data_IF_079278892488
#
_entry.id   IF_079278892488
#
_cell.length_a   1.000
_cell.length_b   1.000
_cell.length_c   1.000
_cell.angle_alpha   90.00
_cell.angle_beta   90.00
_cell.angle_gamma   90.00
#
_symmetry.space_group_name_H-M   'P 1'
#
loop_
_entity.id
_entity.type
_entity.pdbx_description
1 polymer ?
#
# COMPACT_ATOMS: atom_id res chain seq x y z
N UNK A 1 -13.72 -62.36 -9.44
CA UNK A 1 -12.02 -62.26 -8.98
C UNK A 1 -12.03 -63.34 -7.61
N UNK A 2 -11.20 -64.04 -7.75
CA UNK A 2 -10.43 -65.02 -6.62
C UNK A 2 -9.73 -64.34 -5.42
N UNK A 3 -10.53 -64.70 -4.36
CA UNK A 3 -10.21 -63.84 -2.61
C UNK A 3 -8.55 -63.49 -3.04
N UNK A 4 -7.59 -64.48 -3.64
CA UNK A 4 -6.24 -64.04 -3.76
C UNK A 4 -5.82 -62.88 -4.82
N UNK A 5 -6.34 -62.88 -5.79
CA UNK A 5 -6.46 -61.82 -6.62
C UNK A 5 -6.33 -60.23 -6.19
N UNK A 6 -7.92 -60.28 -5.25
CA UNK A 6 -8.16 -59.21 -4.52
C UNK A 6 -6.69 -58.75 -3.70
N UNK A 7 -6.19 -59.77 -3.05
CA UNK A 7 -4.51 -59.37 -1.91
C UNK A 7 -3.69 -58.81 -2.63
N UNK A 8 -3.59 -60.09 -4.21
CA UNK A 8 -2.38 -59.52 -4.73
C UNK A 8 -2.50 -58.08 -5.11
N UNK A 9 -3.70 -57.90 -5.25
CA UNK A 9 -3.81 -55.71 -5.96
C UNK A 9 -3.84 -55.37 -4.74
N UNK A 10 -4.16 -55.25 -3.58
CA UNK A 10 -4.01 -54.81 -2.34
C UNK A 10 -2.80 -54.88 -2.22
N UNK A 11 -1.65 -55.96 -2.49
CA UNK A 11 -0.25 -55.71 -1.92
C UNK A 11 0.15 -54.82 -3.27
N UNK A 12 0.16 -54.78 -4.27
CA UNK A 12 0.59 -54.18 -5.74
C UNK A 12 0.11 -52.84 -5.13
N UNK A 13 -0.97 -52.13 -5.12
CA UNK A 13 -1.43 -50.50 -4.77
C UNK A 13 -0.73 -50.52 -3.30
N UNK A 14 -0.01 -51.49 -2.30
CA UNK A 14 0.54 -50.55 -1.15
C UNK A 14 1.98 -50.43 -1.82
N UNK A 15 2.65 -51.47 -2.58
CA UNK A 15 3.98 -51.26 -3.15
C UNK A 15 3.82 -49.71 -4.02
N UNK A 16 3.31 -49.57 -4.61
CA UNK A 16 2.82 -48.34 -5.64
C UNK A 16 3.16 -46.72 -4.72
N UNK A 17 1.62 -46.98 -3.52
CA UNK A 17 1.75 -45.98 -2.97
C UNK A 17 2.91 -45.71 -1.93
N UNK A 18 3.67 -46.46 -1.66
CA UNK A 18 4.83 -46.62 -0.81
C UNK A 18 6.36 -45.78 -2.16
N UNK A 19 6.11 -46.41 -3.26
CA UNK A 19 6.67 -45.73 -4.04
C UNK A 19 6.79 -44.43 -4.44
N UNK A 20 5.29 -43.76 -4.72
CA UNK A 20 5.03 -42.37 -4.60
C UNK A 20 5.32 -41.81 -3.42
N UNK A 21 5.65 -42.16 -2.32
CA UNK A 21 6.00 -41.70 -1.30
C UNK A 21 7.10 -41.33 -1.16
N UNK A 22 8.14 -42.18 -1.20
CA UNK A 22 9.58 -42.17 -2.04
C UNK A 22 10.29 -41.68 -2.63
N UNK A 23 9.55 -41.00 -3.93
CA UNK A 23 9.56 -40.26 -5.01
C UNK A 23 8.98 -38.96 -4.60
N UNK A 24 8.43 -38.59 -3.68
CA UNK A 24 7.57 -37.41 -3.21
C UNK A 24 8.87 -36.62 -2.02
N UNK A 25 9.29 -37.68 -1.52
CA UNK A 25 10.56 -37.61 -0.60
C UNK A 25 11.21 -36.91 -1.16
N UNK A 26 11.61 -37.86 -2.25
CA UNK A 26 13.66 -37.52 -2.82
C UNK A 26 13.12 -35.97 -3.79
N UNK A 27 12.64 -36.00 -4.22
CA UNK A 27 11.80 -34.38 -5.39
C UNK A 27 12.34 -33.64 -4.27
N UNK A 28 11.16 -33.53 -2.88
CA UNK A 28 11.56 -32.42 -2.09
C UNK A 28 13.20 -32.15 -1.57
N UNK A 29 13.87 -33.39 -1.49
CA UNK A 29 15.00 -33.35 -0.98
C UNK A 29 15.69 -32.39 -2.18
N UNK A 30 15.66 -32.71 -3.39
CA UNK A 30 16.46 -32.50 -4.96
C UNK A 30 15.81 -30.93 -4.70
N UNK A 31 14.39 -30.45 -4.91
CA UNK A 31 14.23 -28.64 -4.72
C UNK A 31 15.13 -28.00 -3.72
N UNK A 32 15.11 -28.60 -2.01
CA UNK A 32 16.37 -28.23 -1.30
C UNK A 32 17.44 -27.78 -1.42
N UNK A 33 17.92 -29.21 -2.39
CA UNK A 33 19.56 -28.89 -2.79
C UNK A 33 19.84 -27.75 -3.98
N UNK A 34 18.60 -27.74 -5.04
CA UNK A 34 18.43 -27.03 -5.82
C UNK A 34 18.26 -25.48 -5.54
N UNK A 35 17.90 -25.62 -4.40
CA UNK A 35 17.61 -24.00 -3.80
C UNK A 35 18.98 -23.57 -3.12
N UNK A 36 19.29 -24.23 -2.27
CA UNK A 36 21.34 -24.42 -1.77
C UNK A 36 22.14 -23.82 -2.31
N UNK A 37 22.11 -24.73 -3.64
CA UNK A 37 22.84 -24.16 -4.94
C UNK A 37 23.03 -23.04 -5.64
N UNK A 38 21.61 -22.34 -5.87
CA UNK A 38 20.93 -21.14 -6.14
C UNK A 38 21.83 -19.99 -5.42
N UNK A 39 21.13 -20.20 -4.02
CA UNK A 39 21.48 -19.27 -3.08
C UNK A 39 23.36 -19.22 -2.96
N UNK A 40 24.10 -20.50 -3.36
CA UNK A 40 25.54 -20.40 -3.01
C UNK A 40 26.03 -19.39 -4.53
N UNK A 41 25.71 -19.61 -5.30
CA UNK A 41 25.11 -19.24 -6.68
C UNK A 41 25.67 -17.17 -6.69
N UNK A 42 23.94 -17.20 -6.18
CA UNK A 42 23.83 -15.59 -6.06
C UNK A 42 24.56 -14.76 -4.92
N UNK A 43 25.37 -15.99 -3.94
CA UNK A 43 26.65 -15.03 -2.81
C UNK A 43 27.78 -14.65 -3.75
N UNK A 44 28.26 -16.08 -4.53
CA UNK A 44 29.75 -15.68 -5.45
C UNK A 44 29.56 -14.76 -6.39
N UNK A 45 28.52 -14.78 -7.12
CA UNK A 45 28.34 -13.31 -7.78
C UNK A 45 28.20 -12.06 -7.43
N UNK A 46 27.56 -11.97 -6.33
CA UNK A 46 27.39 -10.70 -5.65
C UNK A 46 28.85 -10.16 -4.58
N UNK A 47 29.33 -11.47 -4.56
CA UNK A 47 30.94 -11.10 -3.95
C UNK A 47 32.06 -10.83 -5.30
N UNK A 48 31.60 -11.47 -5.94
CA UNK A 48 32.75 -11.48 -7.51
C UNK A 48 33.04 -10.67 -7.86
N UNK A 49 34.53 -10.37 -7.40
CA UNK A 49 34.85 -8.99 -7.71
C UNK A 49 36.46 -9.22 -8.66
N UNK A 50 36.52 -8.49 -9.94
CA UNK A 50 37.59 -8.39 -10.56
C UNK A 50 38.82 -8.32 -10.63
N UNK A 51 39.71 -8.98 -10.48
CA UNK A 51 41.28 -8.48 -10.42
C UNK A 51 41.57 -7.60 -10.99
N UNK A 52 40.76 -6.66 -12.30
CA UNK A 52 41.37 -5.22 -12.67
C UNK A 52 40.85 -4.29 -12.73
N UNK A 53 39.52 -4.62 -11.71
CA UNK A 53 38.83 -2.96 -11.34
C UNK A 53 38.98 -2.58 -10.34
N UNK A 54 40.27 -2.10 -9.77
CA UNK A 54 41.04 -1.88 -8.91
C UNK A 54 41.58 -0.63 -8.46
N UNK A 55 40.94 0.43 -9.65
CA UNK A 55 41.88 1.20 -9.69
C UNK A 55 40.93 2.30 -10.18
N UNK A 56 40.02 2.56 -9.68
CA UNK A 56 39.04 3.29 -9.65
C UNK A 56 37.81 3.51 -8.30
N UNK A 57 38.55 3.82 -7.36
CA UNK A 57 37.69 3.68 -6.24
C UNK A 57 37.41 5.27 -5.87
N UNK A 58 36.36 5.66 -6.13
CA UNK A 58 35.24 6.78 -5.13
C UNK A 58 33.79 6.91 -5.50
N UNK A 59 33.16 5.86 -5.18
CA UNK A 59 31.52 5.96 -4.95
C UNK A 59 31.62 4.76 -3.89
N UNK A 60 31.07 5.06 -2.73
CA UNK A 60 31.09 5.12 -1.67
C UNK A 60 28.90 4.43 -1.43
N UNK A 61 28.82 2.93 -1.47
CA UNK A 61 27.96 2.75 -1.15
C UNK A 61 27.91 1.97 0.46
N UNK A 62 27.18 2.56 1.16
CA UNK A 62 27.38 1.76 2.68
C UNK A 62 25.83 0.78 2.88
N UNK A 63 27.03 -0.42 3.29
CA UNK A 63 26.35 -1.80 3.98
C UNK A 63 25.69 -1.35 5.25
N UNK A 64 24.92 -1.63 5.77
CA UNK A 64 24.36 -1.85 7.09
C UNK A 64 23.73 -3.00 7.11
N UNK A 65 24.08 -4.32 7.09
CA UNK A 65 23.47 -5.60 7.52
C UNK A 65 23.26 -5.23 9.00
N UNK A 66 22.16 -5.45 9.67
CA UNK A 66 21.61 -5.39 10.72
C UNK A 66 21.17 -7.08 10.91
N UNK A 67 21.58 -8.16 11.65
CA UNK A 67 20.68 -9.44 12.13
C UNK A 67 19.79 -9.67 12.28
N UNK A 68 18.74 -10.11 11.06
CA UNK A 68 17.39 -10.28 11.72
C UNK A 68 17.80 -11.72 12.24
N UNK A 69 17.39 -12.17 13.25
CA UNK A 69 17.54 -13.54 14.36
C UNK A 69 16.27 -14.33 13.25
N UNK A 70 16.84 -15.54 13.77
CA UNK A 70 16.07 -16.83 12.77
C UNK A 70 14.97 -16.73 13.58
N UNK A 71 14.04 -16.86 13.17
CA UNK A 71 12.36 -16.76 13.03
C UNK A 71 11.51 -15.76 12.05
N UNK A 72 11.73 -15.88 10.97
CA UNK A 72 10.58 -15.67 9.93
C UNK A 72 10.35 -16.79 9.06
N UNK A 73 8.95 -16.82 9.47
CA UNK A 73 8.40 -17.69 8.21
C UNK A 73 8.64 -17.26 7.26
N UNK A 74 8.89 -17.71 6.00
CA UNK A 74 8.74 -16.97 4.54
C UNK A 74 7.10 -16.00 4.61
N UNK A 75 7.40 -14.81 4.71
CA UNK A 75 6.26 -13.89 4.43
C UNK A 75 6.80 -13.68 2.96
N UNK A 76 6.31 -14.25 2.15
CA UNK A 76 6.43 -14.03 0.46
C UNK A 76 5.80 -12.52 0.58
N UNK A 77 6.48 -11.34 0.15
CA UNK A 77 6.39 -9.88 0.18
C UNK A 77 5.32 -9.77 -0.95
N UNK A 78 4.34 -8.88 -1.46
CA UNK A 78 3.33 -8.86 -1.94
C UNK A 78 4.34 -7.81 -2.68
N UNK A 79 3.99 -8.09 -4.11
CA UNK A 79 5.22 -7.19 -5.39
C UNK A 79 4.14 -6.22 -6.28
N UNK A 80 4.35 -5.18 -6.45
CA UNK A 80 3.24 -4.73 -7.38
C UNK A 80 4.01 -3.98 -8.46
N UNK A 81 3.55 -4.06 -9.94
CA UNK A 81 3.87 -3.49 -10.74
C UNK A 81 3.30 -2.17 -10.88
N UNK A 82 3.86 -1.04 -11.38
CA UNK A 82 3.58 0.56 -11.30
C UNK A 82 2.74 0.40 -12.75
N UNK A 83 1.61 1.00 -12.80
CA UNK A 83 0.59 0.96 -13.62
C UNK A 83 1.00 2.56 -14.78
N UNK A 84 1.28 2.87 -14.27
CA UNK A 84 1.99 4.60 -14.95
C UNK A 84 3.35 5.29 -13.74
N UNK A 85 3.41 6.44 -14.44
CA UNK A 85 4.84 7.30 -14.14
C UNK A 85 4.31 8.91 -13.66
N UNK A 86 4.24 9.20 -12.60
CA UNK A 86 4.05 10.78 -12.67
C UNK A 86 5.03 11.59 -13.22
N UNK A 87 4.63 12.35 -13.97
CA UNK A 87 5.78 13.64 -14.42
C UNK A 87 5.18 14.84 -13.61
N UNK A 88 6.29 15.61 -13.13
CA UNK A 88 5.95 16.91 -12.03
C UNK A 88 7.26 17.55 -12.84
N UNK A 89 7.20 19.32 -12.15
CA UNK A 89 8.33 19.87 -12.01
C UNK A 89 9.45 19.90 -11.30
N UNK A 90 8.95 18.96 -10.64
CA UNK A 90 9.57 18.86 -8.83
C UNK A 90 10.78 17.41 -9.32
N UNK A 91 12.13 17.70 -10.12
CA UNK A 91 12.81 16.67 -10.32
C UNK A 91 13.37 15.98 -8.88
N UNK A 92 13.10 16.61 -7.39
CA UNK A 92 13.91 16.36 -6.40
C UNK A 92 12.92 16.49 -5.29
N UNK A 93 13.10 15.76 -4.22
CA UNK A 93 12.26 15.40 -2.94
C UNK A 93 12.18 17.29 -2.55
N UNK A 94 12.79 17.81 -2.62
CA UNK A 94 13.20 19.29 -2.17
C UNK A 94 12.17 20.10 -2.29
N UNK A 95 11.45 21.03 -2.27
CA UNK A 95 10.23 22.02 -2.41
C UNK A 95 8.84 21.16 -2.84
N UNK A 96 9.29 20.10 -3.21
CA UNK A 96 7.57 19.11 -3.09
C UNK A 96 6.83 19.55 -2.26
N UNK A 97 5.46 20.02 -2.47
CA UNK A 97 4.66 20.22 -1.19
C UNK A 97 4.08 19.45 -0.44
N UNK A 98 3.75 19.92 0.54
CA UNK A 98 3.49 18.40 1.94
C UNK A 98 2.29 17.77 1.64
N UNK A 99 1.44 18.27 0.75
CA UNK A 99 -0.02 17.75 0.55
C UNK A 99 -0.50 18.52 -0.96
N UNK A 100 -1.13 17.42 -1.67
CA UNK A 100 -1.50 18.07 -2.94
C UNK A 100 -2.05 19.49 -3.28
N UNK A 101 -2.90 19.68 -2.08
CA UNK A 101 -3.86 21.08 -2.12
C UNK A 101 -3.19 22.04 -1.22
N UNK A 102 -2.13 21.95 -1.06
CA UNK A 102 -0.83 23.09 -1.49
C UNK A 102 -1.10 23.74 -2.38
N UNK A 103 -0.28 23.03 -3.07
CA UNK A 103 -0.29 23.38 -4.99
C UNK A 103 -1.25 23.00 -5.46
N UNK A 104 -2.72 23.55 -5.72
CA UNK A 104 -3.77 22.94 -6.37
C UNK A 104 -3.47 23.29 -7.70
N UNK A 105 -2.56 24.27 -7.67
CA UNK A 105 -3.01 25.00 -9.40
C UNK A 105 -1.88 24.08 -10.40
N UNK A 106 -0.66 23.53 -9.73
CA UNK A 106 0.39 23.26 -10.36
C UNK A 106 -0.30 21.81 -11.32
N UNK A 107 -0.47 22.51 -12.73
CA UNK A 107 -0.40 20.78 -13.28
C UNK A 107 0.60 20.07 -13.50
N UNK A 108 0.46 18.87 -13.07
CA UNK A 108 1.04 17.38 -13.27
C UNK A 108 0.38 16.19 -14.38
N UNK A 109 0.93 15.38 -14.37
CA UNK A 109 0.73 14.19 -15.58
C UNK A 109 0.86 12.83 -15.11
N UNK A 110 0.40 11.64 -15.42
CA UNK A 110 0.30 10.41 -15.30
C UNK A 110 0.83 10.20 -16.43
N UNK A 111 1.93 9.31 -16.95
CA UNK A 111 2.05 8.78 -18.33
C UNK A 111 1.16 7.35 -17.82
N UNK A 112 0.99 6.66 -18.32
CA UNK A 112 0.22 4.94 -18.41
C UNK A 112 1.12 3.72 -19.06
N UNK A 113 1.70 2.95 -17.59
CA UNK A 113 2.67 2.03 -18.59
C UNK A 113 2.09 0.75 -19.68
N UNK A 114 2.54 1.68 -21.07
CA UNK A 114 2.50 0.60 -21.64
C UNK A 114 2.43 -0.58 -22.07
N UNK A 115 3.06 -1.37 -21.07
CA UNK A 115 4.16 -3.26 -20.93
C UNK A 115 3.18 -3.36 -20.29
N UNK A 116 1.91 -3.05 -19.47
CA UNK A 116 1.13 -3.56 -18.43
C UNK A 116 -0.32 -3.92 -19.04
N UNK A 117 -0.35 -2.99 -19.70
CA UNK A 117 -1.84 -2.72 -20.59
C UNK A 117 -1.81 -3.16 -22.21
N UNK A 118 -2.67 -4.34 -22.72
CA UNK A 118 -2.86 -4.18 -24.12
C UNK A 118 -2.81 -2.68 -24.65
N UNK A 119 -4.32 -2.71 -24.24
CA UNK A 119 -5.04 -1.18 -24.58
C UNK A 119 -4.93 -0.03 -23.18
N UNK A 120 -3.89 0.73 -23.02
CA UNK A 120 -4.26 1.41 -21.50
C UNK A 120 -5.05 2.32 -21.86
N UNK A 121 -5.04 3.45 -23.04
CA UNK A 121 -6.96 4.02 -23.12
C UNK A 121 -7.94 3.43 -22.54
N UNK A 122 -8.06 1.70 -22.86
CA UNK A 122 -9.27 1.57 -22.29
C UNK A 122 -10.13 1.70 -20.80
N UNK A 123 -8.34 1.45 -19.96
CA UNK A 123 -8.51 1.61 -18.18
C UNK A 123 -8.73 2.76 -18.06
N UNK A 124 -8.96 3.80 -18.79
CA UNK A 124 -9.03 5.32 -19.02
C UNK A 124 -10.41 5.67 -19.37
N UNK A 125 -11.86 4.69 -19.40
CA UNK A 125 -12.62 5.06 -20.25
C UNK A 125 -13.96 5.29 -18.89
N UNK A 126 -14.32 6.33 -19.03
CA UNK A 126 -15.14 6.98 -18.23
C UNK A 126 -14.80 7.90 -16.63
N UNK A 127 -13.37 7.67 -16.97
CA UNK A 127 -13.19 8.28 -15.90
C UNK A 127 -12.69 9.60 -16.33
N UNK A 128 -13.08 10.13 -17.12
CA UNK A 128 -13.03 11.77 -17.48
C UNK A 128 -14.77 12.15 -16.81
N UNK A 129 -15.32 11.32 -16.93
CA UNK A 129 -16.56 11.59 -16.01
C UNK A 129 -17.05 12.01 -14.55
N UNK A 130 -15.39 12.03 -14.19
CA UNK A 130 -15.06 12.61 -12.29
C UNK A 130 -14.52 13.91 -12.53
N UNK A 131 -14.48 14.76 -11.86
CA UNK A 131 -13.68 15.92 -11.58
C UNK A 131 -12.55 15.76 -10.50
N UNK A 132 -12.77 15.09 -9.97
CA UNK A 132 -11.60 14.19 -8.53
C UNK A 132 -10.92 12.82 -9.11
N UNK A 133 -10.19 12.57 -8.36
CA UNK A 133 -9.49 11.17 -8.54
C UNK A 133 -8.58 11.09 -7.21
N UNK A 134 -8.22 9.98 -6.54
CA UNK A 134 -7.50 9.46 -5.99
C UNK A 134 -6.72 8.93 -6.76
N UNK A 135 -4.99 9.02 -6.30
CA UNK A 135 -3.96 8.63 -7.29
C UNK A 135 -3.11 8.04 -6.16
N UNK A 136 -3.10 6.28 -5.86
CA UNK A 136 -2.15 5.49 -5.00
C UNK A 136 -0.81 5.57 -5.55
N UNK A 137 0.53 5.95 -4.71
CA UNK A 137 1.64 6.08 -5.52
C UNK A 137 2.87 5.51 -4.57
N UNK A 138 3.71 5.11 -5.01
CA UNK A 138 4.63 4.60 -4.13
C UNK A 138 5.81 5.83 -4.15
N UNK A 139 6.48 5.80 -2.78
CA UNK A 139 7.56 6.61 -1.93
C UNK A 139 8.85 5.73 -2.77
N UNK A 140 9.30 5.79 -4.37
CA UNK A 140 10.25 5.16 -4.54
C UNK A 140 12.10 5.65 -4.25
N UNK A 141 11.85 7.04 -3.87
CA UNK A 141 12.97 7.68 -3.48
C UNK A 141 13.20 7.29 -1.44
N UNK A 142 12.47 7.00 -1.01
CA UNK A 142 12.86 6.96 0.40
C UNK A 142 13.23 5.52 0.86
N UNK A 143 14.51 5.70 1.99
CA UNK A 143 15.04 4.64 2.44
C UNK A 143 14.50 3.54 2.90
N UNK A 144 15.15 2.63 2.72
CA UNK A 144 13.91 1.11 3.01
C UNK A 144 13.92 1.43 4.45
N UNK A 145 14.83 2.11 5.33
CA UNK A 145 14.71 1.74 6.77
C UNK A 145 13.66 2.88 7.19
N UNK A 146 12.30 2.12 7.97
CA UNK A 146 11.37 3.08 8.59
C UNK A 146 11.57 3.27 10.06
N UNK A 147 11.33 4.13 10.67
CA UNK A 147 10.90 4.38 11.89
C UNK A 147 9.37 4.16 12.57
N UNK A 148 9.20 3.66 13.56
CA UNK A 148 7.94 3.87 14.42
C UNK A 148 7.43 5.09 14.84
N UNK A 149 8.00 5.38 15.15
CA UNK A 149 7.83 7.22 15.62
C UNK A 149 8.20 8.05 14.71
N UNK A 150 7.94 8.94 14.21
CA UNK A 150 8.30 10.42 13.38
C UNK A 150 8.20 11.31 14.20
N UNK A 151 8.73 12.59 14.15
CA UNK A 151 8.41 13.49 13.80
C UNK A 151 7.64 14.62 12.97
N UNK A 152 6.62 14.90 12.52
CA UNK A 152 5.78 15.63 11.64
C UNK A 152 6.31 16.68 11.87
N UNK A 153 6.83 18.31 11.26
CA UNK A 153 6.92 19.69 10.97
C UNK A 153 6.15 20.31 11.84
N UNK A 154 4.66 19.91 11.84
CA UNK A 154 3.35 20.75 12.40
C UNK A 154 3.60 20.23 13.83
N UNK A 155 4.39 19.64 14.77
CA UNK A 155 4.43 19.15 15.70
C UNK A 155 5.55 19.45 16.62
N UNK A 156 6.36 20.44 16.43
CA UNK A 156 6.69 21.35 17.11
C UNK A 156 8.25 20.66 17.46
N UNK A 157 8.45 18.85 17.13
CA UNK A 157 9.72 17.71 17.52
C UNK A 157 8.77 17.00 18.05
N UNK A 158 7.80 16.62 18.24
CA UNK A 158 7.00 16.39 19.40
C UNK A 158 6.85 15.11 18.37
N UNK A 159 7.53 13.59 18.95
CA UNK A 159 7.26 12.51 18.12
C UNK A 159 5.94 11.43 18.74
N UNK A 160 5.41 10.83 17.16
CA UNK A 160 4.27 10.31 17.23
C UNK A 160 4.29 8.86 16.44
N UNK A 161 3.57 7.92 16.49
CA UNK A 161 3.49 6.96 16.29
C UNK A 161 3.45 7.15 14.18
N UNK A 162 4.11 6.22 13.78
CA UNK A 162 3.86 6.51 12.41
C UNK A 162 2.55 6.67 11.42
N UNK A 163 1.51 5.63 11.72
CA UNK A 163 0.12 5.41 11.90
C UNK A 163 -0.47 6.54 11.86
N UNK A 164 -0.17 7.38 12.78
CA UNK A 164 -1.04 8.95 13.17
C UNK A 164 -0.59 9.84 12.53
N UNK A 165 0.34 9.68 11.29
CA UNK A 165 1.14 10.61 10.22
C UNK A 165 1.01 10.16 8.71
N UNK A 166 0.75 11.14 8.47
CA UNK A 166 1.20 10.66 6.72
C UNK A 166 2.60 10.67 6.35
N UNK A 167 3.71 10.42 7.02
CA UNK A 167 4.89 10.55 6.57
C UNK A 167 5.08 9.60 5.76
N UNK A 168 6.39 9.51 4.95
CA UNK A 168 6.34 8.98 3.88
C UNK A 168 7.49 7.98 4.02
N UNK A 169 8.09 8.38 4.97
CA UNK A 169 8.52 7.05 5.77
C UNK A 169 7.88 5.83 6.85
N UNK A 170 7.42 5.21 6.28
CA UNK A 170 6.81 3.89 6.37
C UNK A 170 7.30 2.26 6.23
N UNK A 171 6.16 1.56 6.89
CA UNK A 171 6.68 0.28 6.11
C UNK A 171 6.26 0.01 4.95
N UNK A 172 5.02 0.04 4.51
CA UNK A 172 4.60 0.19 3.40
C UNK A 172 4.66 1.76 3.06
N UNK A 173 5.61 2.15 1.94
CA UNK A 173 5.88 3.71 1.29
C UNK A 173 4.80 3.52 0.73
N UNK A 174 3.28 3.79 0.53
CA UNK A 174 2.47 3.85 -0.38
C UNK A 174 2.24 5.57 0.30
N UNK A 175 1.90 6.33 -1.05
CA UNK A 175 1.15 7.56 -0.65
C UNK A 175 -0.07 7.84 -1.52
N UNK A 176 -0.80 8.42 -1.31
CA UNK A 176 -2.52 8.46 -1.50
C UNK A 176 -2.49 10.47 -1.57
N UNK A 177 -2.89 10.41 -3.01
CA UNK A 177 -3.58 12.29 -3.03
C UNK A 177 -4.76 12.57 -3.52
N UNK A 178 -5.44 12.98 -3.47
CA UNK A 178 -6.69 13.57 -4.35
C UNK A 178 -6.18 14.48 -4.88
N UNK A 179 -6.23 14.54 -6.44
CA UNK A 179 -6.16 15.43 -7.17
C UNK A 179 -7.47 15.78 -7.93
N UNK A 180 -7.51 17.36 -9.02
CA UNK A 180 -8.31 17.69 -9.82
C UNK A 180 -8.00 17.45 -11.01
N UNK A 181 -8.85 16.38 -11.96
CA UNK A 181 -8.50 16.22 -13.17
C UNK A 181 -8.62 17.19 -13.78
N UNK A 182 -7.90 17.03 -14.91
CA UNK A 182 -7.88 18.34 -16.07
C UNK A 182 -8.26 17.93 -17.48
N UNK A 183 -7.60 16.89 -17.89
CA UNK A 183 -8.14 15.86 -19.27
C UNK A 183 -7.28 14.96 -19.34
N UNK A 184 -7.79 13.61 -19.72
CA UNK A 184 -7.04 12.60 -20.40
C UNK A 184 -6.85 12.61 -22.35
N UNK A 185 -5.80 12.79 -22.53
CA UNK A 185 -5.03 12.45 -23.68
C UNK A 185 -4.41 10.81 -23.92
N UNK A 186 -5.22 10.08 -24.71
CA UNK A 186 -4.24 8.99 -25.26
C UNK A 186 -4.58 8.12 -23.67
N UNK A 187 -3.26 7.74 -23.44
CA UNK A 187 -2.92 7.32 -22.23
C UNK A 187 -2.46 7.86 -21.09
N UNK A 188 -2.40 9.43 -21.28
CA UNK A 188 -2.30 10.43 -20.26
C UNK A 188 -2.98 11.00 -19.54
N UNK A 189 -2.94 10.64 -18.36
CA UNK A 189 -3.86 11.75 -17.34
C UNK A 189 -3.60 13.16 -16.74
N UNK A 190 -4.07 14.05 -17.22
CA UNK A 190 -3.49 15.25 -16.68
C UNK A 190 -4.43 15.79 -15.71
N UNK A 191 -3.81 16.36 -14.42
CA UNK A 191 -4.40 16.98 -13.27
C UNK A 191 -3.55 18.35 -12.67
N UNK A 192 -5.08 18.69 -11.68
CA UNK A 192 -4.13 19.92 -10.98
C UNK A 192 -4.23 19.21 -9.66
N UNK A 193 -2.84 19.71 -8.62
CA UNK A 193 -2.44 19.52 -7.00
C UNK A 193 -1.49 18.22 -7.72
N UNK A 194 -0.26 18.44 -6.99
CA UNK A 194 0.69 17.36 -6.80
C UNK A 194 1.59 17.81 -5.40
N UNK A 195 1.92 16.54 -4.96
CA UNK A 195 2.93 15.94 -3.51
C UNK A 195 3.73 15.35 -4.02
N UNK A 196 4.17 14.76 -5.69
CA UNK A 196 4.49 13.64 -6.11
C UNK A 196 6.02 14.32 -6.27
N UNK A 197 6.89 13.55 -6.40
CA UNK A 197 8.56 14.10 -7.28
C UNK A 197 8.45 13.08 -8.69
N UNK A 198 8.74 13.71 -9.53
CA UNK A 198 9.12 13.33 -10.98
C UNK A 198 9.79 12.07 -10.98
N UNK A 199 9.13 11.31 -11.89
CA UNK A 199 9.15 9.57 -11.72
C UNK A 199 8.51 8.91 -11.28
N UNK A 200 8.05 9.32 -10.05
CA UNK A 200 7.37 9.07 -9.25
C UNK A 200 6.27 7.94 -9.69
N UNK A 201 6.25 6.26 -9.18
CA UNK A 201 5.67 5.16 -9.53
C UNK A 201 4.08 4.99 -9.16
N UNK A 202 2.90 5.06 -9.99
CA UNK A 202 1.37 4.63 -10.01
C UNK A 202 1.20 3.76 -9.80
N UNK A 203 0.56 3.22 -8.49
CA UNK A 203 0.10 1.83 -8.19
C UNK A 203 -1.39 1.56 -8.36
N UNK A 204 -2.35 2.68 -8.50
CA UNK A 204 -3.53 2.68 -8.65
C UNK A 204 -3.92 4.31 -8.89
N UNK A 205 -5.63 4.33 -9.56
CA UNK A 205 -5.83 5.42 -9.51
C UNK A 205 -7.69 5.31 -9.02
N UNK A 206 -8.43 5.62 -8.95
CA UNK A 206 -9.81 5.67 -8.28
C UNK A 206 -10.37 6.80 -8.49
N UNK A 207 -11.96 6.68 -8.83
CA UNK A 207 -12.59 8.16 -8.61
C UNK A 207 -12.73 8.48 -7.65
N UNK A 208 -12.65 9.90 -6.88
CA UNK A 208 -13.29 10.09 -5.74
C UNK A 208 -15.11 10.47 -5.79
N UNK A 209 -15.24 9.57 -4.76
CA UNK A 209 -16.98 9.24 -4.53
C UNK A 209 -17.20 9.87 -3.56
N UNK A 210 -17.69 11.28 -2.95
CA UNK A 210 -18.55 11.91 -2.00
C UNK A 210 -18.53 11.17 -1.04
N UNK A 211 -19.90 10.66 -1.86
CA UNK A 211 -20.62 9.33 -0.87
C UNK A 211 -19.86 8.57 0.09
N UNK A 212 -18.77 8.31 -0.57
CA UNK A 212 -18.48 6.92 0.21
C UNK A 212 -16.89 7.31 0.81
N UNK A 213 -16.45 8.60 0.69
CA UNK A 213 -15.19 9.18 0.66
C UNK A 213 -15.16 10.43 1.81
N UNK A 214 -16.29 10.63 2.04
CA UNK A 214 -16.52 11.71 3.12
C UNK A 214 -16.28 10.96 4.50
N UNK A 215 -16.05 10.89 5.64
CA UNK A 215 -16.84 10.11 6.45
C UNK A 215 -18.06 10.81 7.09
N UNK A 216 -19.22 10.36 7.24
CA UNK A 216 -20.57 10.27 8.14
C UNK A 216 -20.30 10.82 9.51
N UNK A 217 -20.88 12.23 9.90
CA UNK A 217 -20.95 12.78 11.23
C UNK A 217 -21.47 12.32 12.03
N UNK A 218 -20.86 11.26 12.87
CA UNK A 218 -20.55 10.26 14.44
C UNK A 218 -20.85 11.40 15.28
N UNK A 219 -21.83 10.90 16.49
CA UNK A 219 -21.78 11.58 17.11
C UNK A 219 -21.25 11.29 18.39
N UNK A 220 -19.95 12.50 18.84
CA UNK A 220 -19.43 12.15 19.80
C UNK A 220 -19.34 11.90 21.30
N UNK A 221 -20.34 11.36 21.87
CA UNK A 221 -20.63 10.28 22.67
C UNK A 221 -20.81 9.00 22.15
N UNK A 222 -21.36 8.77 21.19
CA UNK A 222 -21.01 7.38 20.24
C UNK A 222 -19.75 6.93 20.01
N UNK A 223 -18.30 7.55 19.71
CA UNK A 223 -17.34 7.62 19.40
C UNK A 223 -16.87 7.22 20.61
N UNK A 224 -16.57 7.72 21.98
CA UNK A 224 -16.23 7.36 22.88
C UNK A 224 -16.79 5.83 23.73
N UNK A 225 -17.83 5.28 23.83
CA UNK A 225 -18.53 4.79 24.07
C UNK A 225 -18.59 3.53 23.61
N UNK A 226 -18.08 3.11 22.38
CA UNK A 226 -17.92 1.89 21.49
C UNK A 226 -16.78 1.36 21.76
N UNK A 227 -15.48 2.28 22.51
CA UNK A 227 -14.23 1.31 22.63
C UNK A 227 -14.66 0.21 23.49
N UNK A 228 -15.36 -0.46 23.93
CA UNK A 228 -15.41 -1.78 25.06
C UNK A 228 -14.27 -2.55 23.51
N UNK A 229 -13.78 -3.66 24.27
CA UNK A 229 -12.43 -4.21 23.84
C UNK A 229 -13.27 -5.32 22.70
N UNK A 230 -12.98 -5.79 21.82
CA UNK A 230 -13.80 -7.12 21.29
C UNK A 230 -12.61 -8.07 22.19
N UNK A 231 -12.39 -8.41 23.48
CA UNK A 231 -12.28 -9.53 24.09
C UNK A 231 -13.66 -10.14 24.46
N UNK A 232 -14.25 -10.93 23.97
CA UNK A 232 -15.34 -11.51 23.61
C UNK A 232 -15.85 -12.38 25.16
N UNK A 233 -15.95 -11.79 26.43
CA UNK A 233 -16.07 -11.88 27.69
C UNK A 233 -17.59 -11.08 27.72
N UNK A 234 -18.73 -11.56 27.50
CA UNK A 234 -19.85 -10.52 28.21
C UNK A 234 -20.22 -10.51 29.61
N UNK A 235 -19.45 -9.71 30.17
CA UNK A 235 -19.82 -10.33 31.76
C UNK A 235 -21.25 -9.51 32.08
N UNK A 236 -22.13 -10.44 32.49
CA UNK A 236 -23.52 -10.17 33.19
C UNK A 236 -23.00 -9.31 34.74
N UNK A 237 -23.73 -7.62 34.80
CA UNK A 237 -23.64 -7.17 35.54
C UNK A 237 -22.83 -7.70 37.29
N UNK A 238 -22.11 -7.23 37.66
CA UNK A 238 -22.29 -6.62 39.33
C UNK A 238 -21.05 -5.62 39.73
N UNK A 239 -21.92 -4.52 39.84
CA UNK A 239 -21.08 -3.04 40.50
C UNK A 239 -19.75 -3.65 41.81
N UNK A 240 -19.06 -2.78 41.33
CA UNK A 240 -17.87 -2.80 42.56
C UNK A 240 -16.96 -1.63 42.35
N UNK A 241 -16.59 -1.00 43.45
CA UNK A 241 -15.80 0.86 43.05
C UNK A 241 -14.19 0.29 42.80
N UNK A 242 -13.47 0.17 41.98
CA UNK A 242 -12.07 0.27 41.67
C UNK A 242 -11.50 1.38 41.29
N UNK A 243 -10.70 2.43 42.10
CA UNK A 243 -9.87 3.09 41.87
C UNK A 243 -8.72 2.35 41.30
N UNK A 244 -8.43 2.42 39.67
CA UNK A 244 -7.13 3.09 38.89
C UNK A 244 -6.98 4.26 38.40
N UNK A 245 -6.44 4.85 38.72
CA UNK A 245 -6.45 6.04 37.73
C UNK A 245 -6.15 5.71 36.30
N UNK A 246 -6.87 6.07 35.24
CA UNK A 246 -6.56 6.15 34.10
C UNK A 246 -5.77 7.56 33.56
N UNK A 247 -4.34 7.05 33.57
CA UNK A 247 -3.75 8.24 32.51
C UNK A 247 -4.62 8.18 31.11
N UNK A 248 -5.57 8.67 30.77
CA UNK A 248 -5.81 8.67 29.45
C UNK A 248 -5.05 9.66 28.91
N UNK A 249 -4.42 9.26 28.13
CA UNK A 249 -3.56 10.16 27.07
C UNK A 249 -4.53 10.70 25.81
N UNK A 250 -5.16 11.74 26.15
CA UNK A 250 -6.13 12.29 25.50
C UNK A 250 -5.73 13.08 24.04
N UNK A 251 -5.70 12.31 23.31
CA UNK A 251 -5.29 12.24 22.01
C UNK A 251 -5.79 13.73 21.31
N UNK A 252 -5.39 14.83 21.03
CA UNK A 252 -6.15 15.73 20.81
C UNK A 252 -6.46 16.25 19.16
N UNK A 253 -7.60 16.08 18.80
CA UNK A 253 -7.76 16.34 17.91
C UNK A 253 -7.16 17.51 16.99
N UNK A 254 -6.40 18.07 16.43
CA UNK A 254 -5.79 19.69 15.78
C UNK A 254 -6.72 19.88 15.23
N UNK A 255 -7.44 21.40 15.61
CA UNK A 255 -8.40 22.36 15.29
C UNK A 255 -8.19 22.13 13.33
N UNK A 256 -7.22 22.47 12.88
CA UNK A 256 -7.26 21.69 11.17
C UNK A 256 -7.93 20.44 10.91
N UNK A 257 -8.05 20.00 11.61
CA UNK A 257 -8.97 18.25 11.50
C UNK A 257 -10.11 18.64 11.44
N UNK A 258 -10.58 19.78 12.32
CA UNK A 258 -12.05 20.17 12.67
C UNK A 258 -12.93 21.49 11.63
N UNK A 259 -11.43 22.07 11.06
CA UNK A 259 -12.25 22.77 10.11
C UNK A 259 -13.15 21.72 8.78
N UNK A 260 -14.40 22.35 8.64
CA UNK A 260 -14.79 21.45 7.27
C UNK A 260 -14.54 21.36 6.20
N UNK A 261 -14.15 20.86 5.37
CA UNK A 261 -13.51 20.32 4.04
C UNK A 261 -15.10 21.56 3.03
N UNK A 262 -15.16 22.31 2.59
CA UNK A 262 -15.20 22.85 1.63
C UNK A 262 -14.75 22.99 0.11
N UNK A 263 -14.65 21.23 -0.05
CA UNK A 263 -14.64 20.90 -1.16
C UNK A 263 -16.02 20.46 -2.01
N UNK A 264 -15.89 21.79 -3.03
CA UNK A 264 -16.62 21.56 -3.75
C UNK A 264 -16.76 20.46 -5.02
N UNK A 265 -17.51 19.07 -4.93
CA UNK A 265 -17.47 18.17 -6.42
C UNK A 265 -18.47 19.04 -7.23
N UNK A 266 -17.78 19.27 -8.24
CA UNK A 266 -19.16 18.99 -9.28
C UNK A 266 -18.99 17.95 -10.15
N UNK A 267 -20.15 17.89 -10.41
CA UNK A 267 -20.29 16.59 -11.74
C UNK A 267 -20.87 16.82 -12.98
N UNK A 268 -20.53 16.13 -14.08
CA UNK A 268 -20.56 16.36 -15.13
C UNK A 268 -22.10 16.38 -15.32
N UNK A 269 -22.71 16.63 -16.46
CA UNK A 269 -24.36 16.24 -17.13
C UNK A 269 -24.38 14.54 -17.00
N UNK A 270 -23.68 14.09 -17.50
CA UNK A 270 -23.81 12.20 -18.05
C UNK A 270 -23.32 11.65 -16.30
N UNK A 271 -22.66 11.46 -15.46
CA UNK A 271 -22.49 11.47 -14.19
C UNK A 271 -23.83 11.98 -12.84
N UNK A 272 -24.22 13.27 -13.27
CA UNK A 272 -25.47 13.72 -12.54
C UNK A 272 -27.05 12.95 -13.16
N UNK A 273 -26.42 12.31 -14.58
CA UNK A 273 -27.88 11.63 -14.46
C UNK A 273 -27.76 10.17 -14.26
N UNK A 274 -26.79 9.44 -14.19
CA UNK A 274 -26.54 8.27 -13.63
C UNK A 274 -26.57 7.90 -11.89
N UNK A 275 -26.50 8.93 -11.56
CA UNK A 275 -26.92 9.48 -10.00
C UNK A 275 -28.39 9.47 -9.69
N UNK A 276 -28.80 10.01 -10.80
CA UNK A 276 -30.26 10.26 -10.56
C UNK A 276 -31.35 8.86 -11.10
N UNK A 277 -30.63 7.90 -11.76
CA UNK A 277 -31.26 6.75 -12.40
C UNK A 277 -30.82 6.03 -10.75
N UNK A 278 -29.57 6.08 -10.30
CA UNK A 278 -29.64 4.82 -9.15
C UNK A 278 -30.45 5.70 -7.82
N UNK A 279 -31.09 6.98 -7.83
CA UNK A 279 -31.94 7.35 -6.57
C UNK A 279 -31.49 7.50 -5.46
N UNK A 280 -29.70 8.40 -5.96
CA UNK A 280 -29.48 8.58 -5.01
C UNK A 280 -29.27 10.05 -4.59
N UNK A 281 -30.03 11.06 -3.64
CA UNK A 281 -30.48 12.07 -3.21
C UNK A 281 -29.23 12.85 -3.31
N UNK A 282 -28.85 13.78 -3.84
CA UNK A 282 -27.94 14.81 -3.71
C UNK A 282 -28.56 15.77 -2.70
N UNK A 283 -27.68 15.89 -1.47
CA UNK A 283 -27.65 16.45 0.14
C UNK A 283 -27.67 18.14 -0.35
N UNK A 284 -28.45 18.55 -0.91
CA UNK A 284 -28.29 20.18 -0.88
C UNK A 284 -27.60 20.81 0.51
N UNK A 285 -26.74 21.39 0.48
CA UNK A 285 -26.33 22.45 1.38
C UNK A 285 -26.05 23.56 0.69
#
# INVERSE_FOLDING_TARGET
MSQSDIEFLKSQLSSARNEIKNLRQQISNLQHVYQKDVQNIRFSLENFQCKSCRSSSDAECPVYATERTENDQQTSGISFDPIGTIKTVFSDKRAVPRQASVASELLSRIELNQTIFNNPEHSLEGLDSFSHIWILYHFHRNPAHFKTKVAPPRLGGMRIGVFSTRSPHRPCPIGLSLVQMDRIENSTIYFYGTDMVDGTPVLDIKPYIPQYDIPAKIDQQQFFSSREAPDGEEELAEAGPSTSSKTTSNVTVPNWIANGSTLNVLFNENASNQIVQLGIEQVSK
#
